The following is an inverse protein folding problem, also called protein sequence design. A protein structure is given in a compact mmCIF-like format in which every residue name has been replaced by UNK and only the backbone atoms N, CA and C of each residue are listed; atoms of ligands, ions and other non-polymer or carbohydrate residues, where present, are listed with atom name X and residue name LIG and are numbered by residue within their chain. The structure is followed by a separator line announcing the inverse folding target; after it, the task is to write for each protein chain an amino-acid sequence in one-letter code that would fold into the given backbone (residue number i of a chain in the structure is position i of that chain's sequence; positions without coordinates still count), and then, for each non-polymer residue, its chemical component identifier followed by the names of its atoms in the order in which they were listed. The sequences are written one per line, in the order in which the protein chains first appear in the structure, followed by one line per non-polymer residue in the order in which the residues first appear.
data_IF_081926958549
#
_entry.id   IF_081926958549
#
_cell.length_a   1.000
_cell.length_b   1.000
_cell.length_c   1.000
_cell.angle_alpha   90.00
_cell.angle_beta   90.00
_cell.angle_gamma   90.00
#
_symmetry.space_group_name_H-M   'P 1'
#
loop_
_entity.id
_entity.type
_entity.pdbx_description
1 polymer ?
#
# COMPACT_ATOMS: atom_id res chain seq x y z
N UNK A 1 5.66 -15.49 12.66
CA UNK A 1 4.70 -15.85 12.08
C UNK A 1 4.78 -14.48 11.20
N UNK A 2 5.07 -14.92 9.82
CA UNK A 2 5.22 -13.34 8.93
C UNK A 2 5.07 -14.26 7.52
N UNK A 3 3.75 -15.20 7.47
CA UNK A 3 3.55 -15.80 6.28
C UNK A 3 2.08 -15.87 6.15
N UNK A 4 1.59 -14.84 6.50
CA UNK A 4 0.39 -14.40 6.19
C UNK A 4 0.01 -13.07 5.27
N UNK A 5 1.13 -12.12 4.52
CA UNK A 5 0.39 -10.88 4.25
C UNK A 5 0.13 -11.26 2.17
N UNK A 6 0.41 -11.85 2.04
CA UNK A 6 0.34 -12.17 -0.01
C UNK A 6 -0.79 -12.88 -0.36
N UNK A 7 -1.86 -12.28 0.27
CA UNK A 7 -3.15 -12.88 -0.06
C UNK A 7 -4.62 -12.23 0.50
N UNK A 8 -4.59 -10.50 0.21
CA UNK A 8 -5.62 -10.11 0.44
C UNK A 8 -6.00 -9.06 -0.73
N UNK A 9 -6.34 -9.83 -1.67
CA UNK A 9 -7.10 -9.10 -2.45
C UNK A 9 -8.60 -8.71 -2.21
N UNK A 10 -8.77 -9.65 -0.67
CA UNK A 10 -10.10 -9.08 -0.18
C UNK A 10 -10.00 -8.57 1.84
N UNK A 11 -9.51 -8.10 1.89
CA UNK A 11 -9.69 -7.38 3.21
C UNK A 11 -11.18 -8.07 3.93
N UNK A 12 -11.84 -8.50 4.42
CA UNK A 12 -13.03 -8.31 5.07
C UNK A 12 -13.23 -8.36 6.34
N UNK A 13 -13.72 -7.38 6.88
CA UNK A 13 -13.59 -6.81 8.33
C UNK A 13 -14.49 -8.35 9.36
N UNK A 14 -13.91 -8.92 10.47
CA UNK A 14 -14.85 -10.08 11.12
C UNK A 14 -15.92 -9.41 11.19
N UNK A 15 -17.11 -10.54 11.71
CA UNK A 15 -18.04 -10.27 12.12
C UNK A 15 -18.70 -9.19 13.07
N UNK A 16 -17.56 -9.33 14.11
CA UNK A 16 -17.23 -8.08 15.06
C UNK A 16 -17.38 -6.46 14.52
N UNK A 17 -16.32 -6.60 13.84
CA UNK A 17 -15.94 -5.06 13.54
C UNK A 17 -16.89 -4.45 12.75
N UNK A 18 -17.85 -5.19 11.55
CA UNK A 18 -19.06 -4.97 10.81
C UNK A 18 -20.06 -3.66 11.17
N UNK A 19 -20.15 -4.11 12.47
CA UNK A 19 -21.40 -3.12 13.20
C UNK A 19 -20.64 -1.69 13.88
N UNK A 20 -19.36 -1.76 13.46
CA UNK A 20 -18.84 -0.57 14.39
C UNK A 20 -17.70 0.32 13.32
N UNK A 21 -17.90 0.03 12.50
CA UNK A 21 -17.21 0.71 10.80
C UNK A 21 -18.53 1.81 10.09
N UNK A 22 -18.15 3.25 10.45
CA UNK A 22 -18.54 4.22 9.25
C UNK A 22 -17.96 4.04 8.20
N UNK A 23 -18.93 3.74 6.76
CA UNK A 23 -18.67 3.53 5.64
C UNK A 23 -18.41 4.29 4.90
N UNK A 24 -17.71 5.77 4.05
CA UNK A 24 -17.87 6.56 3.19
C UNK A 24 -17.21 6.06 1.47
N UNK A 25 -18.38 6.54 0.89
CA UNK A 25 -17.93 6.32 -0.63
C UNK A 25 -16.81 7.64 -1.01
N UNK A 26 -15.99 7.62 -1.64
CA UNK A 26 -14.77 8.01 -1.60
C UNK A 26 -14.01 7.87 -3.38
N UNK A 27 -14.96 7.81 -4.28
CA UNK A 27 -14.80 7.53 -5.67
C UNK A 27 -13.72 8.88 -6.20
N UNK A 28 -12.45 8.31 -6.44
CA UNK A 28 -11.46 9.39 -7.28
C UNK A 28 -10.57 8.28 -8.06
N UNK A 29 -10.70 9.47 -9.23
CA UNK A 29 -9.84 8.14 -10.50
C UNK A 29 -8.37 9.73 -11.03
N UNK A 30 -7.14 9.17 -10.90
CA UNK A 30 -6.39 9.96 -11.07
C UNK A 30 -5.06 9.23 -11.94
N UNK A 31 -4.19 9.47 -13.17
CA UNK A 31 -3.25 9.18 -13.76
C UNK A 31 -2.51 10.04 -13.77
N UNK A 32 -1.24 9.40 -14.14
CA UNK A 32 0.38 10.34 -14.09
C UNK A 32 1.33 9.61 -14.99
N UNK A 33 1.97 10.20 -15.68
CA UNK A 33 2.85 9.57 -16.50
C UNK A 33 4.48 9.76 -16.11
N UNK A 34 5.02 8.59 -15.56
CA UNK A 34 6.36 9.36 -15.21
C UNK A 34 7.32 8.53 -16.05
N UNK A 35 8.48 9.23 -16.53
CA UNK A 35 9.51 9.38 -16.85
C UNK A 35 10.81 8.88 -16.54
N UNK A 36 10.79 8.64 -15.02
CA UNK A 36 12.03 8.64 -14.55
C UNK A 36 11.80 6.81 -13.18
N UNK A 37 12.74 6.22 -13.28
CA UNK A 37 12.91 4.27 -13.24
C UNK A 37 13.46 4.56 -11.60
N UNK A 38 13.86 5.76 -11.40
CA UNK A 38 14.44 5.13 -9.83
C UNK A 38 13.83 4.88 -8.67
N UNK A 39 14.67 4.48 -7.54
CA UNK A 39 13.82 3.31 -6.55
C UNK A 39 13.25 5.16 -5.93
N UNK A 40 13.72 5.80 -5.95
CA UNK A 40 13.24 6.91 -4.92
C UNK A 40 11.70 7.73 -5.60
N UNK A 41 11.77 7.68 -7.35
CA UNK A 41 10.63 7.79 -7.80
C UNK A 41 9.56 7.10 -7.34
N UNK A 42 10.01 5.50 -7.49
CA UNK A 42 8.39 4.81 -7.37
C UNK A 42 7.93 4.57 -6.24
N UNK A 43 8.97 4.89 -5.39
CA UNK A 43 8.21 5.03 -3.82
C UNK A 43 7.36 6.12 -3.58
N UNK A 44 8.07 7.25 -4.31
CA UNK A 44 7.08 8.33 -4.37
C UNK A 44 5.51 8.15 -5.01
N UNK A 45 6.31 7.68 -6.28
CA UNK A 45 4.51 7.03 -7.27
C UNK A 45 3.50 6.13 -6.50
N UNK A 46 4.10 5.54 -4.94
CA UNK A 46 3.19 5.13 -4.19
C UNK A 46 2.98 5.47 -2.50
N UNK A 47 3.19 6.86 -2.50
CA UNK A 47 3.24 8.23 -1.68
C UNK A 47 4.14 6.93 -0.21
N UNK A 48 5.07 5.88 -0.83
CA UNK A 48 6.21 5.58 0.63
C UNK A 48 7.02 6.21 1.16
N UNK A 49 7.08 7.09 2.20
CA UNK A 49 8.38 7.72 2.57
C UNK A 49 8.79 7.81 3.80
N UNK A 50 9.95 8.06 4.14
CA UNK A 50 10.22 8.07 5.45
C UNK A 50 10.45 6.65 6.19
N UNK A 51 9.93 6.21 7.40
CA UNK A 51 10.50 4.97 7.99
C UNK A 51 9.96 3.91 7.52
N UNK A 52 8.98 3.73 6.43
CA UNK A 52 8.28 2.87 5.50
C UNK A 52 9.44 2.71 4.16
N UNK A 53 9.97 3.61 3.53
CA UNK A 53 10.91 3.80 3.21
C UNK A 53 12.26 3.21 3.28
N UNK A 54 12.70 3.20 4.34
CA UNK A 54 13.75 2.45 4.93
C UNK A 54 13.47 0.97 5.08
N UNK A 55 12.67 1.10 5.87
CA UNK A 55 12.11 -0.96 5.91
C UNK A 55 11.76 -1.53 4.60
N UNK A 56 11.72 -0.97 3.59
CA UNK A 56 11.60 -1.52 2.45
C UNK A 56 12.76 -1.72 2.02
N UNK A 57 13.88 -0.55 1.86
CA UNK A 57 15.12 -0.88 1.38
C UNK A 57 15.90 -2.11 2.41
N UNK A 58 15.20 -2.04 3.46
CA UNK A 58 16.26 -2.58 4.36
C UNK A 58 15.60 -4.41 4.05
N UNK A 59 14.65 -4.45 3.37
CA UNK A 59 14.05 -5.75 3.35
C UNK A 59 13.16 -6.42 4.26
N UNK A 60 12.55 -5.19 5.08
CA UNK A 60 11.93 -5.88 6.16
C UNK A 60 10.32 -6.10 5.58
N UNK A 61 9.88 -5.32 4.44
CA UNK A 61 8.62 -5.19 4.29
C UNK A 61 8.40 -5.83 3.08
N UNK A 62 7.57 -6.79 2.43
CA UNK A 62 6.91 -7.71 1.46
C UNK A 62 6.25 -6.81 0.98
N UNK A 63 5.97 -7.32 -0.59
CA UNK A 63 5.00 -6.09 -1.35
C UNK A 63 4.52 -7.20 -2.17
N UNK A 64 2.70 -6.85 -2.63
CA UNK A 64 2.10 -7.49 -3.53
C UNK A 64 1.72 -6.56 -4.64
N UNK A 65 0.64 -7.20 -5.40
CA UNK A 65 -0.42 -6.41 -6.43
C UNK A 65 0.84 -5.67 -6.81
N UNK A 66 0.02 -4.13 -7.01
CA UNK A 66 0.77 -3.34 -8.05
C UNK A 66 1.75 -2.61 -7.27
N UNK A 67 2.30 -3.01 -6.23
CA UNK A 67 3.35 -2.50 -5.08
C UNK A 67 4.70 -3.47 -5.60
N UNK A 68 4.33 -4.46 -6.55
CA UNK A 68 5.32 -5.43 -7.32
C UNK A 68 6.26 -4.90 -8.16
N UNK A 69 5.29 -3.22 -8.59
CA UNK A 69 6.69 -2.10 -9.31
C UNK A 69 8.04 -1.76 -8.76
N UNK A 70 7.70 -1.79 -7.17
CA UNK A 70 8.79 -1.39 -6.86
C UNK A 70 10.17 -2.24 -7.31
N UNK A 71 10.12 -3.49 -7.20
CA UNK A 71 10.70 -4.65 -8.03
C UNK A 71 11.77 -4.56 -9.37
N UNK A 72 10.55 -4.24 -10.16
CA UNK A 72 10.33 -4.48 -11.78
C UNK A 72 11.77 -2.78 -11.79
N UNK A 73 12.55 -3.14 -12.61
CA UNK A 73 13.92 -2.42 -12.89
C UNK A 73 14.14 -2.48 -14.20
N UNK A 74 14.69 -1.37 -14.87
CA UNK A 74 15.56 -1.51 -16.16
C UNK A 74 16.26 -2.41 -16.28
N UNK A 75 16.69 -3.02 -17.59
CA UNK A 75 17.55 -4.04 -17.39
C UNK A 75 18.68 -3.92 -18.15
N UNK A 76 18.82 -2.32 -18.57
CA UNK A 76 19.77 -2.01 -19.05
C UNK A 76 20.09 -0.73 -18.89
N UNK A 77 21.00 0.07 -19.46
CA UNK A 77 20.99 1.72 -19.21
C UNK A 77 20.53 2.11 -20.84
N UNK A 78 20.63 0.93 -21.66
CA UNK A 78 20.24 1.31 -23.38
C UNK A 78 18.89 1.08 -23.78
N UNK A 79 18.15 1.71 -22.43
CA UNK A 79 16.31 1.15 -22.53
C UNK A 79 15.50 2.52 -22.16
N UNK A 80 14.86 3.30 -22.59
CA UNK A 80 14.33 4.05 -22.10
C UNK A 80 12.97 3.84 -21.99
N UNK A 81 12.85 3.99 -20.90
CA UNK A 81 11.41 3.99 -20.00
C UNK A 81 10.51 4.74 -19.91
N UNK A 82 9.32 4.26 -20.09
CA UNK A 82 7.63 5.24 -19.78
C UNK A 82 6.86 4.39 -18.72
N UNK A 83 6.30 4.62 -17.56
CA UNK A 83 5.25 4.29 -17.18
C UNK A 83 4.14 5.57 -16.78
N UNK A 84 2.96 4.59 -17.58
CA UNK A 84 1.49 5.16 -16.55
C UNK A 84 0.83 4.79 -15.51
N UNK A 85 1.04 5.46 -14.41
CA UNK A 85 0.43 5.36 -13.19
C UNK A 85 -1.00 5.92 -13.28
N UNK A 86 -2.05 4.45 -13.38
CA UNK A 86 -3.14 4.70 -12.57
C UNK A 86 -3.59 4.36 -11.04
N UNK A 87 -4.77 5.78 -10.58
CA UNK A 87 -5.00 5.12 -9.27
C UNK A 87 -6.32 5.14 -9.12
N UNK A 88 -6.91 4.36 -8.53
CA UNK A 88 -8.83 4.71 -8.01
C UNK A 88 -8.82 4.45 -6.77
N UNK A 89 -10.05 4.97 -5.90
CA UNK A 89 -10.14 5.51 -4.80
C UNK A 89 -11.60 5.27 -5.06
N UNK A 90 -11.79 4.46 -4.16
CA UNK A 90 -13.58 3.91 -3.97
C UNK A 90 -14.06 4.08 -2.77
N UNK A 91 -13.36 3.60 -1.73
CA UNK A 91 -14.35 3.97 0.08
C UNK A 91 -13.50 3.97 0.96
N UNK A 92 -13.80 5.30 2.08
CA UNK A 92 -13.11 4.83 3.10
C UNK A 92 -14.03 3.99 4.39
N UNK A 93 -13.40 3.51 5.13
CA UNK A 93 -13.35 2.59 6.13
C UNK A 93 -13.19 2.84 7.40
N UNK A 94 -14.08 3.77 8.54
CA UNK A 94 -12.85 4.10 9.79
C UNK A 94 -13.83 3.46 11.18
N UNK A 95 -12.85 2.68 11.77
CA UNK A 95 -13.72 2.56 13.21
C UNK A 95 -14.34 3.63 13.92
N UNK A 96 -16.01 3.40 14.49
CA UNK A 96 -16.19 4.41 15.41
C UNK A 96 -15.42 4.55 16.75
N UNK A 97 -15.41 5.69 17.12
CA UNK A 97 -14.64 6.22 18.25
C UNK A 97 -15.00 5.25 19.87
N UNK A 98 -16.30 4.75 20.02
CA UNK A 98 -16.99 3.90 21.15
C UNK A 98 -15.98 2.39 20.91
N UNK A 99 -15.40 2.02 19.95
CA UNK A 99 -14.75 1.19 19.93
C UNK A 99 -13.14 0.92 20.28
N UNK A 100 -12.88 2.11 20.60
CA UNK A 100 -11.26 2.24 20.52
C UNK A 100 -10.55 2.48 22.39
N UNK A 101 -12.04 2.05 23.18
CA UNK A 101 -11.85 1.93 24.99
C UNK A 101 -11.35 0.41 24.98
N UNK A 102 -10.42 0.80 25.68
CA UNK A 102 -9.44 -1.16 26.41
C UNK A 102 -10.47 -1.85 26.78
N UNK A 103 -12.04 -1.43 27.02
CA UNK A 103 -12.93 -2.58 27.23
C UNK A 103 -13.32 -3.16 26.06
N UNK A 104 -13.24 -2.68 24.92
CA UNK A 104 -13.94 -3.19 23.31
C UNK A 104 -13.01 -3.30 22.56
N UNK A 105 -11.79 -3.91 22.81
CA UNK A 105 -10.32 -4.28 22.40
C UNK A 105 -10.47 -5.84 22.61
N UNK A 106 -10.61 -6.70 21.54
CA UNK A 106 -10.83 -8.18 21.46
C UNK A 106 -9.45 -9.08 22.55
N UNK A 107 -8.58 -8.19 22.54
CA UNK A 107 -7.16 -8.61 23.47
C UNK A 107 -6.24 -7.26 23.70
N UNK A 108 -6.57 -6.74 24.95
CA UNK A 108 -6.00 -5.47 25.43
C UNK A 108 -4.74 -5.98 26.07
N UNK A 109 -4.87 -6.95 26.57
CA UNK A 109 -3.33 -7.05 26.84
C UNK A 109 -2.46 -7.47 25.82
N UNK A 110 -2.28 -7.50 24.82
CA UNK A 110 -1.31 -7.20 23.51
C UNK A 110 -0.59 -5.88 23.57
N UNK A 111 -1.20 -4.70 23.92
CA UNK A 111 -0.83 -3.52 24.63
C UNK A 111 0.19 -3.52 25.07
N UNK A 112 -0.30 -4.27 26.94
CA UNK A 112 0.64 -4.09 27.94
C UNK A 112 1.57 -5.02 28.03
N UNK A 113 1.72 -5.98 27.15
CA UNK A 113 2.55 -6.98 26.76
C UNK A 113 3.79 -6.01 25.98
N UNK A 114 3.44 -5.26 25.47
CA UNK A 114 3.77 -4.17 24.38
C UNK A 114 4.11 -5.16 22.56
N UNK A 115 3.37 -6.13 22.43
CA UNK A 115 3.51 -7.33 21.10
C UNK A 115 2.50 -6.17 19.90
N UNK A 116 1.54 -5.04 20.13
CA UNK A 116 1.09 -4.40 19.36
C UNK A 116 1.03 -2.97 20.02
N UNK A 117 2.14 -2.13 19.14
CA UNK A 117 2.52 -0.34 18.53
C UNK A 117 1.40 0.07 18.23
N UNK A 118 1.04 0.20 17.54
CA UNK A 118 0.01 0.86 16.95
C UNK A 118 -1.42 -0.32 16.61
N UNK A 119 -2.22 0.75 16.05
CA UNK A 119 -3.40 0.24 15.96
C UNK A 119 -4.41 0.81 14.73
N UNK A 120 -4.40 0.09 13.54
CA UNK A 120 -5.11 0.82 12.30
C UNK A 120 -6.98 1.32 12.74
N UNK A 121 -7.27 2.50 12.58
CA UNK A 121 -8.29 2.59 13.32
C UNK A 121 -9.36 3.77 11.84
N UNK A 122 -8.71 3.45 10.80
CA UNK A 122 -9.11 3.87 9.32
C UNK A 122 -8.52 3.55 8.07
N UNK A 123 -8.74 2.97 6.98
CA UNK A 123 -8.65 2.48 5.64
C UNK A 123 -9.52 3.29 4.66
N UNK A 124 -8.51 3.64 3.47
CA UNK A 124 -8.67 3.88 1.84
C UNK A 124 -8.71 3.40 1.38
N UNK A 125 -9.77 2.67 0.82
CA UNK A 125 -9.93 1.27 -0.42
C UNK A 125 -9.83 1.90 -1.86
N UNK A 126 -9.26 1.25 -2.25
CA UNK A 126 -9.03 1.51 -3.62
C UNK A 126 -7.91 0.29 -4.65
N UNK A 127 -7.60 0.97 -6.08
CA UNK A 127 -6.95 0.25 -6.94
C UNK A 127 -6.13 0.36 -7.69
N UNK A 128 -4.62 0.62 -7.52
CA UNK A 128 -3.46 1.07 -8.40
C UNK A 128 -3.23 0.10 -9.67
N UNK A 129 -2.60 0.88 -10.76
CA UNK A 129 -2.13 -0.09 -12.21
C UNK A 129 -1.01 0.44 -12.42
N UNK A 130 0.09 0.17 -12.93
CA UNK A 130 1.20 0.56 -13.71
C UNK A 130 1.65 -0.22 -14.80
N UNK A 131 1.42 0.80 -16.01
CA UNK A 131 1.37 0.51 -17.39
C UNK A 131 2.99 0.86 -18.04
N UNK A 132 3.94 -0.10 -17.76
CA UNK A 132 4.95 0.12 -18.18
C UNK A 132 5.86 0.13 -19.96
N UNK A 133 6.49 0.73 -20.44
CA UNK A 133 6.88 1.00 -21.84
C UNK A 133 8.26 1.03 -21.97
N UNK A 134 8.63 -0.17 -22.13
CA UNK A 134 10.02 -0.30 -22.68
C UNK A 134 10.48 -0.09 -23.93
N UNK A 135 11.04 0.76 -24.16
CA UNK A 135 12.01 0.85 -25.49
C UNK A 135 13.45 1.12 -25.81
N UNK A 136 14.07 -0.47 -26.26
CA UNK A 136 15.61 -0.39 -26.05
C UNK A 136 16.23 0.68 -27.23
N UNK A 137 17.19 1.36 -26.63
CA UNK A 137 17.66 2.62 -27.54
C UNK A 137 19.31 2.16 -27.76
N UNK A 138 19.63 1.93 -29.34
CA UNK A 138 20.96 1.72 -30.04
C UNK A 138 21.54 3.49 -29.79
N UNK A 139 23.11 3.44 -28.98
CA UNK A 139 23.94 4.44 -28.99
C UNK A 139 24.23 4.53 -30.38
N UNK A 140 23.90 5.40 -31.61
CA UNK A 140 24.47 6.28 -33.00
C UNK A 140 25.60 6.84 -32.72
#
# INVERSE_FOLDING_TARGET
GLRKLAEESSFQPGSSLQRDLTIKPQPKTESEILASDTIDDKLSALDISGSLKASFLGGLVEVGGSAKYLQDTKKSKQQARVTVQYKATTRYEQLTMSHLGIQNVSYPDIFEKGMATHVVTAILYGAQAFFVFDREVSST
#
